data_IF_779059898894
#
_entry.id   IF_779059898894
#
_cell.length_a   1.000
_cell.length_b   1.000
_cell.length_c   1.000
_cell.angle_alpha   90.00
_cell.angle_beta   90.00
_cell.angle_gamma   90.00
#
_symmetry.space_group_name_H-M   'P 1'
#
loop_
_entity.id
_entity.type
_entity.pdbx_description
1 polymer ?
#
# COMPACT_ATOMS: atom_id res chain seq x y z
N UNK A 1 -37.75 30.71 -21.27
CA UNK A 1 -38.17 30.51 -19.67
C UNK A 1 -38.57 28.90 -19.71
N UNK A 2 -37.92 27.95 -18.91
CA UNK A 2 -38.51 26.86 -18.52
C UNK A 2 -38.17 26.45 -17.56
N UNK A 3 -38.81 26.74 -16.22
CA UNK A 3 -38.88 26.43 -14.89
C UNK A 3 -40.05 25.66 -14.64
N UNK A 4 -39.75 24.60 -14.95
CA UNK A 4 -40.92 23.44 -14.47
C UNK A 4 -41.04 22.92 -13.37
N UNK A 5 -41.73 22.78 -12.10
CA UNK A 5 -41.66 21.94 -10.80
C UNK A 5 -41.08 20.60 -10.29
N UNK A 6 -40.38 19.91 -11.78
CA UNK A 6 -39.37 18.64 -11.77
C UNK A 6 -38.48 18.79 -12.17
N UNK A 7 -37.10 19.33 -11.93
CA UNK A 7 -35.97 18.80 -12.60
C UNK A 7 -35.31 17.59 -12.06
N UNK A 8 -35.10 16.33 -13.56
CA UNK A 8 -35.15 15.57 -13.46
C UNK A 8 -33.12 15.41 -12.72
N UNK A 9 -32.87 14.86 -11.58
CA UNK A 9 -31.75 14.73 -11.25
C UNK A 9 -30.70 13.49 -12.00
N UNK A 10 -29.43 14.05 -12.37
CA UNK A 10 -28.77 13.30 -12.87
C UNK A 10 -28.96 11.69 -11.77
N UNK A 11 -29.27 10.52 -12.24
CA UNK A 11 -28.38 9.32 -11.83
C UNK A 11 -27.55 9.22 -11.06
N UNK A 12 -27.28 8.86 -9.57
CA UNK A 12 -26.34 8.49 -8.80
C UNK A 12 -25.35 7.87 -9.62
N UNK A 13 -23.65 8.64 -10.18
CA UNK A 13 -22.99 7.74 -10.94
C UNK A 13 -22.28 6.77 -9.63
N UNK A 14 -22.77 6.77 -8.96
CA UNK A 14 -22.28 5.84 -7.42
C UNK A 14 -22.80 4.42 -7.19
N UNK A 15 -23.86 4.24 -8.13
CA UNK A 15 -24.71 2.77 -8.29
C UNK A 15 -24.00 1.37 -7.41
N UNK A 16 -22.54 1.53 -8.18
CA UNK A 16 -21.51 0.27 -7.43
C UNK A 16 -20.90 0.36 -6.25
N UNK A 17 -21.42 -0.31 -5.49
CA UNK A 17 -21.02 -0.09 -4.06
C UNK A 17 -19.26 -1.16 -3.94
N UNK A 18 -18.38 -1.05 -4.05
CA UNK A 18 -17.17 -1.46 -3.80
C UNK A 18 -16.83 -1.06 -2.35
N UNK A 19 -17.05 -2.22 -1.30
CA UNK A 19 -17.10 -2.59 -0.27
C UNK A 19 -15.43 -2.92 0.36
N UNK A 20 -15.09 -1.74 -0.04
CA UNK A 20 -13.96 -1.91 0.42
C UNK A 20 -13.47 -0.90 2.30
N UNK A 21 -13.11 -1.15 3.31
CA UNK A 21 -12.80 -0.57 4.33
C UNK A 21 -11.53 0.04 4.48
N UNK A 22 -11.65 1.31 5.06
CA UNK A 22 -10.59 2.11 5.16
C UNK A 22 -9.67 2.06 5.67
N UNK A 23 -9.24 0.76 6.50
CA UNK A 23 -8.34 -0.06 7.65
C UNK A 23 -7.94 -1.41 6.93
N UNK A 24 -6.95 -1.78 7.54
CA UNK A 24 -6.64 -3.54 7.73
C UNK A 24 -6.92 -3.98 8.72
N UNK A 25 -7.76 -4.83 8.57
CA UNK A 25 -7.94 -5.76 9.92
C UNK A 25 -6.40 -5.97 10.60
N UNK A 26 -6.74 -6.71 11.94
CA UNK A 26 -5.19 -7.72 12.50
C UNK A 26 -5.00 -8.78 12.05
N UNK A 27 -5.98 -9.63 11.51
CA UNK A 27 -5.11 -10.30 10.89
C UNK A 27 -4.52 -9.92 9.48
N UNK A 28 -4.84 -9.13 8.79
CA UNK A 28 -4.03 -8.82 7.58
C UNK A 28 -2.86 -7.94 8.12
N UNK A 29 -3.03 -7.30 9.15
CA UNK A 29 -1.68 -6.80 9.24
C UNK A 29 -0.77 -7.83 9.56
N UNK A 30 -1.21 -8.95 10.10
CA UNK A 30 0.01 -9.35 10.80
C UNK A 30 0.24 -10.67 9.33
N UNK A 31 -0.92 -10.69 8.53
CA UNK A 31 -0.55 -11.26 7.05
C UNK A 31 0.65 -10.39 6.32
N UNK A 32 0.51 -9.00 6.54
CA UNK A 32 1.80 -8.18 5.97
C UNK A 32 3.03 -8.47 6.91
N UNK A 33 2.88 -8.41 7.91
CA UNK A 33 4.21 -8.50 8.35
C UNK A 33 4.88 -9.88 8.02
N UNK A 34 4.12 -11.07 7.64
CA UNK A 34 5.02 -12.15 7.12
C UNK A 34 5.44 -12.08 5.97
N UNK A 35 4.95 -11.65 5.20
CA UNK A 35 5.31 -11.08 3.43
C UNK A 35 6.47 -10.28 3.32
N UNK A 36 6.46 -9.55 4.27
CA UNK A 36 7.91 -8.36 4.38
C UNK A 36 8.85 -9.43 4.91
N UNK A 37 8.54 -10.15 6.00
CA UNK A 37 9.73 -10.91 6.69
C UNK A 37 10.52 -11.75 5.30
N UNK A 38 9.28 -12.41 4.66
CA UNK A 38 9.79 -13.48 3.67
C UNK A 38 10.13 -12.79 2.15
N UNK A 39 10.07 -11.34 2.14
CA UNK A 39 10.90 -11.17 1.39
C UNK A 39 12.52 -10.45 1.86
N UNK A 40 12.60 -10.51 3.07
CA UNK A 40 13.74 -9.93 3.93
C UNK A 40 14.49 -11.32 3.80
N UNK A 41 13.57 -12.80 4.21
CA UNK A 41 14.46 -14.10 4.52
C UNK A 41 14.93 -14.65 2.91
N UNK A 42 14.05 -13.99 1.66
CA UNK A 42 14.81 -14.13 0.34
C UNK A 42 15.56 -13.13 -0.09
N UNK A 43 16.26 -12.10 -0.04
CA UNK A 43 17.05 -11.09 0.05
C UNK A 43 18.05 -11.66 1.24
N UNK A 44 17.97 -11.90 1.96
CA UNK A 44 19.27 -12.63 2.98
C UNK A 44 19.36 -13.81 2.25
N UNK A 45 18.96 -14.72 1.77
CA UNK A 45 19.55 -16.17 1.42
C UNK A 45 20.27 -16.02 0.41
N UNK A 46 19.55 -14.71 -0.96
CA UNK A 46 20.45 -14.41 -2.02
C UNK A 46 22.21 -13.53 -1.82
N UNK A 47 22.09 -13.01 -1.10
CA UNK A 47 23.45 -12.21 0.08
C UNK A 47 24.34 -13.37 0.19
N UNK A 48 23.77 -14.70 1.48
CA UNK A 48 24.55 -14.95 1.60
C UNK A 48 25.14 -16.50 0.62
N UNK A 49 24.49 -16.30 -0.61
CA UNK A 49 24.92 -17.55 -1.76
C UNK A 49 25.95 -16.32 -2.80
N UNK A 50 26.19 -15.63 -1.91
CA UNK A 50 27.43 -14.46 -3.03
C UNK A 50 27.00 -14.43 -4.34
N UNK A 51 25.85 -14.51 -4.36
CA UNK A 51 25.70 -13.73 -5.84
C UNK A 51 25.03 -12.02 -6.09
N UNK A 52 25.90 -11.62 -6.69
CA UNK A 52 26.27 -10.26 -7.41
C UNK A 52 25.34 -9.80 -8.41
N UNK A 53 24.30 -9.07 -8.49
CA UNK A 53 23.92 -8.30 -9.15
C UNK A 53 23.26 -6.92 -8.31
N UNK A 54 22.80 -6.09 -9.54
CA UNK A 54 22.51 -5.15 -9.19
C UNK A 54 21.24 -4.54 -8.76
N UNK A 55 20.65 -5.62 -8.75
CA UNK A 55 18.98 -5.88 -8.37
C UNK A 55 19.09 -5.99 -7.01
N UNK A 56 19.96 -6.49 -6.35
CA UNK A 56 20.27 -7.53 -5.42
C UNK A 56 21.02 -6.04 -4.15
N UNK A 57 21.82 -5.13 -4.82
CA UNK A 57 22.33 -3.88 -4.24
C UNK A 57 21.48 -3.57 -4.08
N UNK A 58 20.29 -2.97 -4.81
CA UNK A 58 18.96 -2.00 -4.35
C UNK A 58 18.33 -2.64 -3.55
N UNK A 59 17.66 -4.28 -3.39
CA UNK A 59 16.80 -4.63 -2.85
C UNK A 59 17.46 -4.57 -1.28
N UNK A 60 18.98 -4.55 -0.98
CA UNK A 60 19.72 -4.65 0.28
C UNK A 60 19.68 -2.85 1.15
N UNK A 61 19.20 -2.01 0.13
CA UNK A 61 19.09 -0.49 0.66
C UNK A 61 17.65 -0.38 1.08
N UNK A 62 16.99 -1.23 0.92
CA UNK A 62 15.58 -1.32 1.77
C UNK A 62 15.56 -1.64 3.32
N UNK A 63 14.34 -0.74 3.98
CA UNK A 63 14.23 -1.30 5.43
C UNK A 63 13.84 -2.18 5.41
N UNK A 64 14.82 -3.35 6.47
CA UNK A 64 13.84 -4.76 7.32
C UNK A 64 12.64 -4.27 7.48
N UNK A 65 11.56 -5.35 8.17
CA UNK A 65 10.49 -5.18 8.81
C UNK A 65 10.35 -4.96 9.85
N UNK A 66 11.94 -5.50 10.33
CA UNK A 66 12.09 -5.14 12.20
C UNK A 66 12.02 -3.19 11.90
N UNK A 67 12.90 -2.94 11.38
CA UNK A 67 13.19 -1.54 11.30
C UNK A 67 12.06 -0.58 10.24
N UNK A 68 10.74 -1.01 10.19
CA UNK A 68 10.01 -0.39 9.72
C UNK A 68 9.42 -0.09 10.25
N UNK A 69 8.51 1.59 10.65
CA UNK A 69 7.76 2.29 11.24
C UNK A 69 6.06 1.07 11.08
N UNK A 70 5.96 1.46 12.23
CA UNK A 70 3.96 0.85 11.67
C UNK A 70 3.58 1.71 11.47
N UNK A 71 3.29 2.76 10.81
CA UNK A 71 2.89 3.94 9.75
C UNK A 71 2.91 2.97 8.59
N UNK A 72 4.33 3.67 8.14
CA UNK A 72 4.81 2.11 6.79
C UNK A 72 4.84 1.11 6.44
N UNK A 73 4.37 0.50 7.39
CA UNK A 73 3.57 -1.45 7.62
C UNK A 73 2.39 -1.20 6.77
N UNK A 74 1.67 -0.37 6.66
CA UNK A 74 -0.04 -0.31 6.96
C UNK A 74 -0.35 0.77 5.88
N UNK A 75 0.39 1.64 5.88
CA UNK A 75 -0.06 3.05 4.99
C UNK A 75 1.33 3.39 3.95
N UNK A 76 0.37 3.60 2.59
CA UNK A 76 1.32 4.72 1.57
C UNK A 76 1.00 6.08 1.47
N UNK A 77 1.93 6.65 0.98
CA UNK A 77 1.88 8.01 0.54
C UNK A 77 0.33 7.89 -0.57
N UNK A 78 -0.62 8.63 -0.51
CA UNK A 78 -1.24 9.27 -1.81
C UNK A 78 -1.82 11.25 -1.70
N UNK A 79 -0.90 11.46 -2.85
CA UNK A 79 -1.33 13.07 -2.87
C UNK A 79 -2.29 12.95 -2.83
N UNK A 80 -3.56 12.42 -3.19
CA UNK A 80 -4.87 12.90 -3.18
C UNK A 80 -5.64 12.57 -1.91
N UNK A 81 -5.01 12.38 -0.92
CA UNK A 81 -5.87 11.28 0.47
C UNK A 81 -5.55 12.53 1.22
N UNK A 82 -6.67 13.09 2.05
CA UNK A 82 -5.86 13.79 2.88
C UNK A 82 -5.27 13.28 4.02
N UNK A 83 -4.33 14.29 4.76
CA UNK A 83 -3.02 13.69 5.43
C UNK A 83 -2.11 12.41 4.57
N UNK A 84 -2.19 12.87 3.05
CA UNK A 84 -1.29 12.00 2.32
C UNK A 84 -0.77 11.08 2.69
N UNK A 85 -2.08 9.90 2.88
CA UNK A 85 -1.50 8.46 3.54
C UNK A 85 -2.72 7.96 3.13
N UNK A 86 -2.74 6.48 2.31
CA UNK A 86 -3.98 5.53 2.42
C UNK A 86 -3.16 4.59 2.85
N UNK A 87 -4.07 3.96 3.23
CA UNK A 87 -4.24 2.08 3.69
C UNK A 87 -3.49 1.54 2.45
N UNK A 88 -2.10 0.20 2.95
CA UNK A 88 -1.73 -0.36 1.35
C UNK A 88 -2.29 -1.00 0.66
N UNK A 89 -3.40 -1.35 1.36
CA UNK A 89 -4.66 -2.42 1.25
C UNK A 89 -5.38 -1.51 -0.36
N UNK A 90 -5.77 -0.73 -0.28
CA UNK A 90 -5.94 0.19 -1.41
C UNK A 90 -5.13 0.22 -2.76
N UNK A 91 -3.74 -0.31 -2.35
CA UNK A 91 -2.69 -0.29 -3.64
C UNK A 91 -2.98 -1.52 -4.93
N UNK A 92 -3.40 -1.27 -5.99
CA UNK A 92 -3.66 -2.76 -6.75
C UNK A 92 -2.25 -3.44 -6.70
N UNK A 93 -2.86 -4.90 -6.84
CA UNK A 93 -1.45 -5.76 -6.13
C UNK A 93 -0.62 -5.52 -5.06
N UNK A 94 -0.96 -5.01 -4.21
CA UNK A 94 -0.11 -4.94 -3.17
C UNK A 94 0.34 -5.78 -2.23
N UNK A 95 -0.21 -7.09 -2.58
CA UNK A 95 0.35 -8.19 -1.70
C UNK A 95 1.65 -9.07 -1.74
N UNK A 96 1.96 -8.35 -3.94
CA UNK A 96 2.59 -8.91 -4.44
C UNK A 96 3.75 -7.45 -4.77
N UNK A 97 3.31 -6.26 -4.35
CA UNK A 97 4.47 -5.27 -4.70
C UNK A 97 5.16 -5.10 -3.50
N UNK A 98 6.69 -4.42 -3.35
CA UNK A 98 7.43 -4.50 -2.60
C UNK A 98 7.51 -3.04 -2.25
N UNK A 99 6.45 -2.41 -1.06
CA UNK A 99 6.44 -1.00 -1.31
C UNK A 99 7.00 -0.53 0.47
N UNK A 100 8.13 -0.28 0.88
CA UNK A 100 8.77 0.05 2.14
C UNK A 100 8.95 1.48 2.42
N UNK A 101 9.04 2.60 1.31
CA UNK A 101 9.47 3.75 1.45
C UNK A 101 8.88 4.65 1.01
N UNK A 102 8.44 5.59 2.18
CA UNK A 102 7.59 6.93 1.45
C UNK A 102 8.39 8.32 1.83
N UNK A 103 7.64 8.86 0.78
CA UNK A 103 8.53 10.67 0.72
C UNK A 103 8.66 11.25 2.06
N UNK A 104 9.66 11.41 2.52
CA UNK A 104 10.27 12.28 3.81
C UNK A 104 9.37 13.49 3.77
N UNK A 105 8.64 13.53 4.93
CA UNK A 105 7.49 14.68 5.65
C UNK A 105 6.21 14.57 5.13
N UNK A 106 6.03 12.91 5.15
CA UNK A 106 4.79 12.72 4.58
C UNK A 106 4.48 11.13 5.58
#
# INVERSE_FOLDING_TARGET
MFGGAFKPSLPSLGGLLWKNPWRLSTPRKNRVRMRLRAVDDVISTLQQSNVQCGALQRALTLPTESQMLPKDKYTTFSKHDRGFRKSVHKVPKWTRKTIRQNPVGY
#
